data_IF_124630221723
#
_entry.id   IF_124630221723
#
_cell.length_a   1.000
_cell.length_b   1.000
_cell.length_c   1.000
_cell.angle_alpha   90.00
_cell.angle_beta   90.00
_cell.angle_gamma   90.00
#
_symmetry.space_group_name_H-M   'P 1'
#
loop_
_entity.id
_entity.type
_entity.pdbx_description
1 polymer ?
#
# COMPACT_ATOMS: atom_id res chain seq x y z
N UNK A 1 -7.15 19.80 -3.99
CA UNK A 1 -6.32 19.24 -3.07
C UNK A 1 -6.76 18.93 -1.97
N UNK A 2 -7.73 19.84 -0.96
CA UNK A 2 -7.99 19.93 0.25
C UNK A 2 -8.77 18.53 0.59
N UNK A 3 -9.99 18.79 -0.52
CA UNK A 3 -10.95 17.76 -0.28
C UNK A 3 -10.19 16.07 -0.26
N UNK A 4 -9.04 15.81 -1.02
CA UNK A 4 -8.63 14.62 -0.95
C UNK A 4 -7.59 14.52 0.14
N UNK A 5 -7.18 15.26 0.98
CA UNK A 5 -6.42 14.83 2.33
C UNK A 5 -7.22 14.83 3.82
N UNK A 6 -8.33 14.81 3.26
CA UNK A 6 -9.50 14.49 4.29
C UNK A 6 -9.58 13.58 4.54
N UNK A 7 -8.86 13.10 6.58
CA UNK A 7 -8.53 12.04 7.24
C UNK A 7 -7.16 11.21 6.45
N UNK A 8 -6.59 11.59 5.85
CA UNK A 8 -5.12 11.79 6.20
C UNK A 8 -4.22 12.75 5.51
N UNK A 9 -2.91 12.70 6.29
CA UNK A 9 -2.05 13.93 6.22
C UNK A 9 -1.33 13.82 4.80
N UNK A 10 -0.95 15.25 4.15
CA UNK A 10 -0.77 15.16 2.29
C UNK A 10 -0.03 14.44 2.72
N UNK A 11 1.38 14.45 3.40
CA UNK A 11 2.69 13.40 3.77
C UNK A 11 2.37 12.05 3.18
N UNK A 12 1.36 11.53 3.69
CA UNK A 12 1.25 9.82 3.23
C UNK A 12 0.54 9.53 1.85
N UNK A 13 0.09 10.96 1.55
CA UNK A 13 -0.86 10.86 -0.13
C UNK A 13 0.77 10.93 -0.94
N UNK A 14 1.56 11.49 -0.51
CA UNK A 14 2.48 11.97 -1.26
C UNK A 14 3.63 10.36 -0.93
N UNK A 15 3.70 10.21 0.05
CA UNK A 15 4.54 8.93 0.26
C UNK A 15 4.05 7.90 -0.83
N UNK A 16 3.02 7.59 -0.69
CA UNK A 16 1.92 6.24 -1.46
C UNK A 16 2.51 6.48 -2.98
N UNK A 17 2.34 7.84 -3.29
CA UNK A 17 2.68 8.35 -4.77
C UNK A 17 3.84 8.15 -5.03
N UNK A 18 5.30 8.51 -4.46
CA UNK A 18 6.34 8.26 -4.23
C UNK A 18 6.83 6.87 -4.51
N UNK A 19 6.12 5.84 -3.74
CA UNK A 19 6.26 4.22 -3.71
C UNK A 19 6.13 3.97 -5.22
N UNK A 20 4.60 4.20 -5.44
CA UNK A 20 4.41 4.04 -6.61
C UNK A 20 5.45 4.33 -8.21
N UNK A 21 5.89 5.79 -7.64
CA UNK A 21 6.56 5.99 -8.74
C UNK A 21 8.23 5.93 -8.95
N UNK A 22 8.05 5.43 -7.51
CA UNK A 22 9.84 4.71 -7.69
C UNK A 22 9.52 3.18 -8.22
N UNK A 23 8.71 2.48 -7.95
CA UNK A 23 8.36 1.20 -8.39
C UNK A 23 8.48 1.17 -10.05
N UNK A 24 7.13 1.96 -10.36
CA UNK A 24 7.16 2.21 -12.21
C UNK A 24 8.57 2.63 -12.89
N UNK A 25 9.44 3.10 -12.05
CA UNK A 25 10.71 3.71 -12.75
C UNK A 25 11.76 2.63 -12.87
N UNK A 26 11.58 2.07 -11.75
CA UNK A 26 12.67 0.74 -11.08
C UNK A 26 12.48 -0.21 -11.96
N UNK A 27 11.25 -0.77 -12.29
CA UNK A 27 10.25 -1.75 -13.48
C UNK A 27 10.31 -1.29 -15.13
N UNK A 28 10.26 0.23 -15.42
CA UNK A 28 11.09 0.63 -16.63
C UNK A 28 12.24 0.15 -16.83
N UNK A 29 13.45 1.36 -15.78
CA UNK A 29 14.60 0.69 -15.90
C UNK A 29 15.16 -0.30 -16.17
N UNK A 30 14.88 -1.73 -15.56
CA UNK A 30 14.64 -3.02 -15.23
C UNK A 30 14.67 -3.46 -16.78
N UNK A 31 13.38 -3.41 -17.64
CA UNK A 31 12.79 -3.30 -19.00
C UNK A 31 14.15 -2.71 -20.09
N UNK A 32 14.60 -1.65 -19.76
CA UNK A 32 15.52 -1.03 -20.68
C UNK A 32 16.78 -1.25 -20.65
N UNK A 33 17.38 -1.35 -19.63
CA UNK A 33 19.13 -1.57 -19.50
C UNK A 33 19.55 -2.66 -19.11
N UNK A 34 18.82 -3.43 -18.06
CA UNK A 34 18.75 -4.99 -17.66
C UNK A 34 19.67 -4.96 -16.45
N UNK A 35 20.02 -4.18 -15.91
CA UNK A 35 20.93 -3.91 -14.81
C UNK A 35 21.04 -4.37 -13.67
N UNK A 36 20.40 -5.64 -13.23
CA UNK A 36 19.33 -6.32 -12.38
C UNK A 36 20.44 -6.69 -11.12
N UNK A 37 21.84 -6.54 -11.18
CA UNK A 37 21.98 -6.77 -9.93
C UNK A 37 22.02 -5.33 -9.08
N UNK A 38 22.08 -3.96 -9.66
CA UNK A 38 21.71 -3.26 -8.48
C UNK A 38 20.23 -2.52 -8.83
N UNK A 39 19.56 -3.03 -9.99
CA UNK A 39 18.13 -2.51 -9.91
C UNK A 39 16.98 -3.56 -8.48
N UNK A 40 17.48 -4.87 -8.40
CA UNK A 40 16.60 -5.78 -7.86
C UNK A 40 16.39 -5.34 -6.83
N UNK A 41 18.01 -4.89 -5.67
CA UNK A 41 17.99 -4.86 -4.22
C UNK A 41 17.43 -3.28 -3.77
N UNK A 42 17.34 -2.47 -5.25
CA UNK A 42 16.60 -1.26 -4.81
C UNK A 42 15.35 -1.60 -4.91
N UNK A 43 14.58 -2.12 -6.05
CA UNK A 43 13.30 -1.98 -6.05
C UNK A 43 12.70 -3.20 -5.06
N UNK A 44 13.65 -4.12 -4.36
CA UNK A 44 13.24 -4.87 -2.89
C UNK A 44 13.11 -4.03 -1.96
N UNK A 45 14.00 -3.08 -1.55
CA UNK A 45 13.88 -2.08 -0.40
C UNK A 45 12.83 -1.22 -0.68
N UNK A 46 12.25 -0.67 -2.11
CA UNK A 46 11.22 0.18 -2.44
C UNK A 46 10.02 -0.56 -1.34
N UNK A 47 9.74 -1.78 -2.22
CA UNK A 47 8.61 -2.76 -2.22
C UNK A 47 8.06 -2.99 -0.42
N UNK A 48 9.03 -3.19 0.13
CA UNK A 48 9.86 -3.47 1.41
C UNK A 48 8.95 -1.97 1.93
N UNK A 49 9.54 -1.21 2.14
CA UNK A 49 8.94 0.77 2.62
C UNK A 49 7.69 0.86 1.84
N UNK A 50 7.23 -0.14 0.84
CA UNK A 50 6.12 0.15 0.13
C UNK A 50 4.84 -0.57 1.54
N UNK A 51 5.08 -2.05 1.63
CA UNK A 51 4.80 -2.71 3.06
C UNK A 51 4.40 -2.01 4.57
N UNK A 52 5.19 -1.28 4.47
CA UNK A 52 5.55 -0.42 6.08
C UNK A 52 4.33 1.02 5.65
N UNK A 53 4.56 1.49 4.44
CA UNK A 53 3.60 2.26 4.13
C UNK A 53 2.23 1.78 3.99
N UNK A 54 1.92 0.97 3.40
CA UNK A 54 0.54 -0.10 3.65
C UNK A 54 -0.16 -0.55 4.82
N UNK A 55 0.80 -0.64 6.01
CA UNK A 55 0.46 -1.06 7.26
C UNK A 55 0.40 0.11 8.37
N UNK A 56 0.66 1.18 8.01
CA UNK A 56 0.46 2.89 8.30
C UNK A 56 -1.15 3.20 8.23
N UNK A 57 -1.12 3.22 6.62
CA UNK A 57 -2.23 3.26 6.25
C UNK A 57 -3.56 2.40 6.67
N UNK A 58 -3.02 1.01 6.93
CA UNK A 58 -4.09 -0.13 7.67
C UNK A 58 -4.84 0.57 8.61
N UNK A 59 -3.62 0.74 9.59
CA UNK A 59 -3.67 1.04 10.89
C UNK A 59 -4.50 1.99 11.27
N UNK A 60 -4.76 3.40 10.60
CA UNK A 60 -5.37 4.09 10.67
C UNK A 60 -7.18 3.86 9.80
N UNK A 61 -6.84 3.47 8.87
CA UNK A 61 -7.91 2.84 8.85
C UNK A 61 -8.57 2.28 9.65
N UNK A 62 -8.05 0.85 9.95
CA UNK A 62 -8.84 -0.11 11.93
C UNK A 62 -8.96 0.74 12.42
N UNK A 63 -8.44 1.71 12.58
CA UNK A 63 -8.95 2.97 13.79
C UNK A 63 -10.11 3.46 13.76
N UNK A 64 -10.27 4.55 12.78
CA UNK A 64 -11.63 5.13 11.99
C UNK A 64 -12.43 4.11 12.04
N UNK A 65 -12.60 3.24 11.61
CA UNK A 65 -14.08 1.54 12.05
C UNK A 65 -13.97 1.38 13.08
N UNK A 66 -13.07 1.12 14.29
CA UNK A 66 -13.33 1.25 15.48
C UNK A 66 -13.87 1.88 16.52
N UNK A 67 -13.12 3.58 15.84
CA UNK A 67 -13.89 4.53 16.77
C UNK A 67 -15.17 4.78 16.42
N UNK A 68 -15.91 4.73 15.15
CA UNK A 68 -17.26 4.66 15.01
C UNK A 68 -18.16 3.24 15.36
N UNK A 69 -17.16 2.45 15.87
CA UNK A 69 -18.04 1.11 15.82
C UNK A 69 -18.06 1.35 17.76
N UNK A 70 -17.04 1.94 18.23
CA UNK A 70 -17.24 2.54 19.57
C UNK A 70 -18.37 3.30 20.06
N UNK A 71 -18.90 4.39 19.23
CA UNK A 71 -19.73 5.17 19.18
C UNK A 71 -20.96 4.66 19.34
N UNK A 72 -21.21 3.16 19.06
CA UNK A 72 -22.54 2.52 18.40
C UNK A 72 -22.94 2.50 16.95
N UNK A 73 -22.55 3.26 16.29
CA UNK A 73 -22.88 3.15 14.92
C UNK A 73 -22.01 2.18 14.42
N UNK A 74 -23.41 1.35 13.62
CA UNK A 74 -22.46 0.04 12.62
C UNK A 74 -22.65 0.73 11.09
N UNK A 75 -21.67 0.86 10.68
CA UNK A 75 -21.72 1.59 8.84
C UNK A 75 -22.46 0.24 8.26
N UNK A 76 -23.18 0.19 7.29
CA UNK A 76 -24.13 -0.29 6.25
C UNK A 76 -22.72 -1.03 5.43
N UNK A 77 -21.85 -0.32 5.18
CA UNK A 77 -20.82 -1.59 4.67
C UNK A 77 -19.74 -1.79 5.19
N UNK A 78 -19.90 -2.39 6.54
CA UNK A 78 -18.93 -2.83 7.20
C UNK A 78 -18.17 -4.06 6.97
N UNK A 79 -19.12 -4.80 6.01
CA UNK A 79 -18.50 -6.25 5.25
C UNK A 79 -17.24 -5.56 4.44
N UNK A 80 -17.73 -4.91 3.92
CA UNK A 80 -16.56 -4.14 2.70
C UNK A 80 -15.63 -3.29 3.15
N UNK A 81 -15.51 -2.91 4.60
CA UNK A 81 -14.00 -2.24 5.22
C UNK A 81 -13.51 -3.24 5.46
N UNK A 82 -13.94 -4.35 6.21
CA UNK A 82 -13.00 -5.64 7.04
C UNK A 82 -12.92 -6.24 5.50
N UNK A 83 -12.98 -6.57 4.48
CA UNK A 83 -12.41 -6.87 3.20
C UNK A 83 -11.44 -5.88 2.56
N UNK A 84 -11.45 -4.91 2.69
CA UNK A 84 -10.18 -4.09 2.52
C UNK A 84 -9.09 -3.77 3.40
N UNK A 85 -9.55 -3.62 3.97
CA UNK A 85 -8.35 -4.36 5.62
C UNK A 85 -7.68 -5.50 5.02
N UNK A 86 -8.39 -6.55 4.66
CA UNK A 86 -7.98 -8.10 4.28
C UNK A 86 -6.77 -8.14 3.58
N UNK A 87 -7.44 -7.34 2.26
CA UNK A 87 -6.88 -7.24 1.18
C UNK A 87 -5.25 -5.91 1.24
N UNK A 88 -5.50 -5.19 2.30
CA UNK A 88 -4.11 -4.73 2.63
C UNK A 88 -3.50 -5.12 3.06
N UNK A 89 -3.60 -6.38 3.81
CA UNK A 89 -2.96 -7.00 4.93
C UNK A 89 -2.54 -7.75 4.02
N UNK A 90 -2.82 -8.92 3.09
CA UNK A 90 -2.37 -9.75 1.90
C UNK A 90 -1.37 -9.29 1.41
N UNK A 91 -1.73 -7.84 0.60
CA UNK A 91 -0.75 -7.23 -0.40
C UNK A 91 0.65 -6.79 1.05
N UNK A 92 0.63 -6.45 1.69
CA UNK A 92 1.47 -6.56 2.27
C UNK A 92 2.58 -7.44 2.87
N UNK A 93 2.03 -8.46 2.80
CA UNK A 93 2.85 -9.37 3.13
C UNK A 93 3.60 -10.20 1.96
N UNK A 94 2.57 -10.12 0.74
CA UNK A 94 3.29 -10.12 -0.67
C UNK A 94 4.15 -9.20 -1.14
N UNK A 95 4.21 -7.70 -0.62
CA UNK A 95 5.12 -6.92 -0.90
C UNK A 95 6.74 -7.48 0.08
N UNK A 96 6.41 -7.50 1.12
CA UNK A 96 7.76 -8.26 2.11
C UNK A 96 7.79 -9.10 1.57
N UNK A 97 7.19 -10.19 0.61
CA UNK A 97 7.87 -11.61 0.28
C UNK A 97 8.71 -11.15 -1.22
N UNK A 98 7.97 -10.37 -1.67
CA UNK A 98 8.70 -10.22 -2.88
C UNK A 98 10.25 -8.98 -2.84
N UNK A 99 10.35 -7.93 -1.67
CA UNK A 99 11.19 -7.39 -1.39
C UNK A 99 12.60 -8.10 -1.20
N UNK A 100 12.03 -9.48 -0.41
CA UNK A 100 12.69 -10.39 0.38
C UNK A 100 13.76 -11.08 -1.26
N UNK A 101 12.62 -11.80 -1.89
CA UNK A 101 13.08 -12.23 -3.57
C UNK A 101 14.07 -11.61 -4.34
N UNK A 102 13.50 -10.04 -3.93
CA UNK A 102 14.30 -9.38 -5.26
C UNK A 102 15.60 -8.63 -4.41
N UNK A 103 16.10 -9.31 -3.28
CA UNK A 103 17.38 -8.76 -2.37
C UNK A 103 17.85 -9.85 -2.57
N UNK A 104 17.48 -10.86 -2.59
CA UNK A 104 18.48 -12.24 -2.50
C UNK A 104 18.90 -13.05 -3.68
N UNK A 105 17.76 -13.26 -4.43
CA UNK A 105 17.90 -13.49 -5.84
C UNK A 105 19.55 -13.00 -6.57
N UNK A 106 19.81 -11.97 -6.84
CA UNK A 106 20.96 -11.48 -7.34
C UNK A 106 22.29 -11.72 -6.69
N UNK A 107 22.27 -11.78 -5.02
CA UNK A 107 23.36 -12.36 -4.13
C UNK A 107 23.46 -13.87 -4.53
N UNK A 108 22.35 -14.49 -4.46
CA UNK A 108 22.55 -15.99 -4.53
C UNK A 108 22.87 -16.35 -6.46
N UNK A 109 23.10 -15.72 -7.11
CA UNK A 109 23.50 -16.06 -8.40
C UNK A 109 22.29 -16.84 -8.97
N UNK A 110 20.86 -16.63 -8.50
CA UNK A 110 19.19 -17.29 -8.70
C UNK A 110 19.20 -16.21 -9.54
N UNK A 111 19.82 -16.35 -11.03
CA UNK A 111 19.03 -15.74 -12.08
C UNK A 111 18.17 -16.56 -12.62
N UNK A 112 16.75 -16.79 -11.81
CA UNK A 112 15.44 -16.91 -12.89
C UNK A 112 14.65 -16.12 -13.59
N UNK A 113 14.93 -16.52 -14.97
CA UNK A 113 15.03 -15.87 -15.72
C UNK A 113 13.50 -15.01 -15.84
N UNK A 114 13.27 -13.87 -16.04
CA UNK A 114 11.90 -13.35 -16.23
C UNK A 114 11.13 -13.72 -15.19
N UNK A 115 11.11 -14.22 -14.15
CA UNK A 115 10.98 -14.23 -12.92
C UNK A 115 10.66 -13.10 -11.75
N UNK A 116 11.82 -12.43 -11.86
CA UNK A 116 12.26 -11.28 -10.86
C UNK A 116 11.55 -10.10 -11.99
N UNK A 117 11.21 -9.79 -12.79
CA UNK A 117 10.36 -9.30 -13.54
C UNK A 117 8.78 -9.16 -13.23
N UNK A 118 8.29 -10.32 -13.47
CA UNK A 118 6.96 -10.72 -13.36
C UNK A 118 6.64 -10.78 -11.33
N UNK A 119 7.56 -10.35 -10.28
CA UNK A 119 7.69 -10.51 -9.08
C UNK A 119 7.14 -8.35 -9.04
N UNK A 120 7.85 -7.85 -9.65
CA UNK A 120 8.27 -6.32 -9.70
C UNK A 120 7.02 -6.11 -10.04
N UNK A 121 6.41 -6.82 -11.33
CA UNK A 121 5.04 -6.39 -11.85
C UNK A 121 3.70 -5.93 -11.10
N UNK A 122 3.99 -7.73 -10.35
CA UNK A 122 2.81 -8.30 -9.46
C UNK A 122 2.77 -6.96 -8.46
N UNK A 123 4.32 -6.78 -7.64
CA UNK A 123 4.28 -5.79 -6.66
C UNK A 123 3.51 -4.09 -7.07
N UNK A 124 3.87 -3.69 -8.10
CA UNK A 124 3.37 -2.73 -8.81
C UNK A 124 2.02 -2.44 -8.85
N UNK A 125 1.19 -3.60 -9.21
CA UNK A 125 -0.12 -3.80 -9.67
C UNK A 125 -0.88 -3.83 -8.38
N UNK A 126 -0.35 -4.75 -7.72
CA UNK A 126 -1.13 -5.28 -6.01
C UNK A 126 -1.20 -3.83 -5.08
N UNK A 127 0.37 -3.24 -5.28
CA UNK A 127 0.66 -2.10 -4.71
C UNK A 127 -0.43 -0.83 -4.95
N UNK A 128 -0.43 -0.73 -5.98
CA UNK A 128 -1.01 0.52 -6.85
C UNK A 128 -3.06 0.24 -6.47
N UNK A 129 -3.40 -0.86 -6.63
CA UNK A 129 -4.70 -1.34 -6.80
C UNK A 129 -4.99 -0.84 -5.14
N UNK A 130 -4.65 -1.65 -3.88
CA UNK A 130 -4.78 -1.68 -2.28
C UNK A 130 -4.31 -0.29 -2.14
N UNK A 131 -3.80 0.63 -2.78
CA UNK A 131 -2.89 1.92 -2.25
C UNK A 131 -4.41 2.60 -2.97
N UNK A 132 -4.78 2.63 -3.64
CA UNK A 132 -6.11 3.51 -4.39
C UNK A 132 -7.59 3.12 -3.48
N UNK A 133 -7.82 1.89 -3.46
CA UNK A 133 -8.93 1.69 -2.92
C UNK A 133 -8.96 2.02 -1.38
N UNK A 134 -7.96 1.19 -1.01
CA UNK A 134 -7.74 1.62 0.46
C UNK A 134 -7.67 3.31 1.31
N UNK A 135 -7.05 4.35 0.14
CA UNK A 135 -7.31 5.55 0.22
C UNK A 135 -8.68 6.11 0.35
N UNK A 136 -9.20 5.57 -1.00
CA UNK A 136 -10.62 6.37 -0.91
C UNK A 136 -11.96 5.54 0.20
N UNK A 137 -11.53 4.80 0.27
CA UNK A 137 -12.23 3.75 1.62
C UNK A 137 -12.58 4.67 2.97
N UNK A 138 -10.80 4.67 3.14
CA UNK A 138 -10.32 5.76 4.37
C UNK A 138 -10.85 6.94 5.09
N UNK A 139 -10.80 7.49 3.67
CA UNK A 139 -11.47 8.89 3.64
C UNK A 139 -12.66 9.13 3.63
N UNK A 140 -13.48 8.38 3.07
CA UNK A 140 -14.99 7.99 3.17
C UNK A 140 -15.80 7.69 4.79
N UNK A 141 -14.54 6.65 5.43
CA UNK A 141 -14.63 6.03 6.99
C UNK A 141 -14.07 8.12 7.73
N UNK A 142 -13.10 8.77 7.40
CA UNK A 142 -13.13 9.59 8.37
C UNK A 142 -14.08 10.57 8.31
N UNK A 143 -14.77 10.62 7.41
CA UNK A 143 -15.81 11.91 7.17
C UNK A 143 -17.04 11.30 7.90
N UNK A 144 -17.75 10.07 7.86
CA UNK A 144 -18.58 9.27 8.99
C UNK A 144 -17.53 9.49 10.22
N UNK A 145 -16.31 9.28 10.45
CA UNK A 145 -16.40 9.54 11.91
C UNK A 145 -16.25 10.54 12.49
N UNK A 146 -15.64 11.91 11.69
CA UNK A 146 -15.73 13.26 11.86
C UNK A 146 -17.45 13.75 12.40
N UNK A 147 -17.93 12.97 11.44
CA UNK A 147 -19.77 13.32 11.65
C UNK A 147 -20.58 12.84 13.20
N UNK A 148 -20.30 11.85 13.19
CA UNK A 148 -20.25 11.27 14.31
C UNK A 148 -19.56 12.01 15.60
N UNK A 149 -18.54 12.19 15.90
CA UNK A 149 -17.57 12.73 16.71
C UNK A 149 -18.33 14.27 17.21
N UNK A 150 -18.89 14.87 15.95
CA UNK A 150 -19.17 15.96 16.09
C UNK A 150 -20.62 16.15 16.57
N UNK A 151 -21.53 15.20 16.44
CA UNK A 151 -22.63 15.27 17.06
C UNK A 151 -23.28 14.78 18.26
N UNK A 152 -21.82 13.86 18.68
CA UNK A 152 -22.04 13.59 20.37
C UNK A 152 -21.06 14.57 21.31
N UNK A 153 -20.78 15.44 20.96
CA UNK A 153 -20.09 16.66 21.84
C UNK A 153 -21.15 18.01 21.84
#
# INVERSE_FOLDING_TARGET
MEKASEGTSVYRVLEGIAVLTSLAILFTLDLAIGIHNILYPIAGAVTIYGSNHLRRCRNLYQGYLWGIESMGYLPDKRGLYIAIIKAISIVEILLIASGISLIIYPIAGLQLGGYTLYILLISLFSFALVAIIGHFTRVELYRIFLEKVRRSG
#
